data_IF_012729218326
#
_entry.id   IF_012729218326
#
_cell.length_a   1.000
_cell.length_b   1.000
_cell.length_c   1.000
_cell.angle_alpha   90.00
_cell.angle_beta   90.00
_cell.angle_gamma   90.00
#
_symmetry.space_group_name_H-M   'P 1'
#
loop_
_entity.id
_entity.type
_entity.pdbx_description
1 polymer ?
#
# COMPACT_ATOMS: atom_id res chain seq x y z
N UNK A 1 16.68 14.09 17.30
CA UNK A 1 17.72 13.01 17.38
C UNK A 1 17.45 12.47 16.24
N UNK A 2 19.11 11.75 15.98
CA UNK A 2 19.86 11.59 14.68
C UNK A 2 19.38 10.40 14.17
N UNK A 3 18.87 9.44 15.50
CA UNK A 3 18.50 8.21 15.07
C UNK A 3 17.56 7.54 14.04
N UNK A 4 16.80 8.11 13.66
CA UNK A 4 15.81 7.82 12.14
C UNK A 4 16.74 8.43 10.85
N UNK A 5 17.72 9.44 11.02
CA UNK A 5 18.64 9.65 9.95
C UNK A 5 19.93 8.63 10.00
N UNK A 6 20.13 7.87 11.13
CA UNK A 6 21.32 6.63 11.12
C UNK A 6 20.87 5.43 10.48
N UNK A 7 19.65 5.17 10.60
CA UNK A 7 18.72 4.00 9.94
C UNK A 7 18.48 4.28 8.79
N UNK A 8 18.17 5.69 7.95
CA UNK A 8 17.81 6.12 6.64
C UNK A 8 19.75 5.94 6.06
N UNK A 9 20.33 6.16 6.55
CA UNK A 9 21.82 5.79 5.81
C UNK A 9 22.24 4.35 5.54
N UNK A 10 21.89 3.68 7.15
CA UNK A 10 22.26 2.37 6.50
C UNK A 10 21.73 2.11 5.58
N UNK A 11 19.74 1.98 5.48
CA UNK A 11 19.50 1.29 4.81
C UNK A 11 19.85 1.75 2.76
N UNK A 12 19.89 3.17 2.97
CA UNK A 12 20.37 3.56 1.97
C UNK A 12 21.63 2.57 1.29
N UNK A 13 22.98 3.21 2.49
CA UNK A 13 24.11 2.29 2.25
C UNK A 13 23.39 0.84 1.49
N UNK A 14 22.94 0.16 2.49
CA UNK A 14 22.97 -1.78 1.91
C UNK A 14 22.17 -1.12 0.73
N UNK A 15 21.20 -1.25 0.39
CA UNK A 15 20.93 -0.73 -1.31
C UNK A 15 21.29 -0.62 -1.81
N UNK A 16 22.90 0.14 -2.01
CA UNK A 16 23.92 0.57 -2.89
C UNK A 16 24.43 -0.73 -3.36
N UNK A 17 24.81 -1.40 -1.68
CA UNK A 17 26.09 -2.70 -1.76
C UNK A 17 25.22 -3.67 -2.15
N UNK A 18 23.63 -3.56 -2.78
CA UNK A 18 23.17 -4.90 -2.58
C UNK A 18 22.74 -5.00 -4.07
N UNK A 19 23.01 -3.73 -5.09
CA UNK A 19 23.54 -3.64 -6.29
C UNK A 19 25.08 -4.15 -7.06
N UNK A 20 25.74 -3.83 -5.89
CA UNK A 20 27.31 -4.89 -6.25
C UNK A 20 27.26 -5.67 -5.29
N UNK A 21 26.09 -7.03 -5.11
CA UNK A 21 26.65 -8.08 -4.93
C UNK A 21 27.08 -7.78 -3.36
N UNK A 22 27.40 -6.56 -2.95
CA UNK A 22 27.89 -7.12 -1.34
C UNK A 22 26.77 -6.33 -0.47
N UNK A 23 27.01 -6.42 1.22
CA UNK A 23 25.95 -6.39 2.08
C UNK A 23 27.15 -5.99 3.25
N UNK A 24 26.26 -5.05 3.86
CA UNK A 24 26.89 -4.58 5.62
C UNK A 24 26.24 -5.09 6.54
N UNK A 25 26.14 -6.03 7.84
CA UNK A 25 25.50 -5.97 8.51
C UNK A 25 25.50 -4.88 9.72
N UNK A 26 24.32 -4.54 9.86
CA UNK A 26 23.65 -3.31 11.03
C UNK A 26 24.92 -3.63 12.16
N UNK A 27 25.37 -4.59 12.39
CA UNK A 27 26.77 -4.44 13.37
C UNK A 27 28.11 -3.49 13.32
N UNK A 28 28.53 -4.16 11.88
CA UNK A 28 29.86 -3.82 11.56
C UNK A 28 29.08 -2.39 11.00
N UNK A 29 28.04 -1.89 10.49
CA UNK A 29 27.65 -0.41 9.93
C UNK A 29 27.86 0.60 11.44
N UNK A 30 27.23 -0.24 12.69
CA UNK A 30 27.44 0.31 13.67
C UNK A 30 28.99 0.59 14.72
N UNK A 31 29.75 -0.55 14.38
CA UNK A 31 30.86 -0.10 14.90
C UNK A 31 31.80 0.57 13.46
N UNK A 32 31.36 0.68 12.67
CA UNK A 32 31.88 2.23 11.46
C UNK A 32 31.91 3.61 11.97
N UNK A 33 30.28 3.22 12.28
CA UNK A 33 29.59 5.00 12.78
C UNK A 33 30.02 4.78 14.40
N UNK A 34 30.19 4.45 15.00
CA UNK A 34 30.92 4.45 16.54
C UNK A 34 29.21 4.08 17.52
N UNK A 35 28.03 4.16 16.63
CA UNK A 35 27.62 4.29 17.77
C UNK A 35 26.81 3.41 18.50
N UNK A 36 25.82 2.48 19.28
CA UNK A 36 25.35 1.50 19.98
C UNK A 36 24.47 0.72 19.12
N UNK A 37 24.63 -0.52 18.76
CA UNK A 37 24.07 -1.49 18.12
C UNK A 37 22.74 -2.04 18.69
N UNK A 38 22.51 -1.74 19.82
CA UNK A 38 21.38 -1.93 21.23
C UNK A 38 20.03 -0.78 20.66
N UNK A 39 20.57 0.26 20.81
CA UNK A 39 19.90 1.37 20.23
C UNK A 39 19.37 1.32 18.63
N UNK A 40 20.19 0.75 17.91
CA UNK A 40 20.08 1.29 16.28
C UNK A 40 19.40 0.08 16.07
N UNK A 41 19.37 -1.08 16.70
CA UNK A 41 18.05 -2.07 16.34
C UNK A 41 16.95 -1.75 16.76
N UNK A 42 16.24 -1.17 18.10
CA UNK A 42 15.66 -0.71 18.51
C UNK A 42 14.74 0.20 17.78
N UNK A 43 15.51 1.61 17.12
CA UNK A 43 15.03 2.03 16.80
C UNK A 43 14.76 1.82 15.01
N UNK A 44 15.15 0.76 14.67
CA UNK A 44 14.99 -0.40 13.53
C UNK A 44 13.45 -0.69 13.29
N UNK A 45 13.74 -1.42 14.43
CA UNK A 45 12.69 -2.10 14.84
C UNK A 45 11.07 -1.44 15.33
N UNK A 46 11.23 -0.04 15.47
CA UNK A 46 10.10 0.92 15.94
C UNK A 46 9.88 1.70 14.56
N UNK A 47 11.08 1.51 13.24
CA UNK A 47 10.35 2.65 12.31
C UNK A 47 9.84 0.98 11.44
N UNK A 48 10.41 -0.14 11.51
CA UNK A 48 9.49 -1.30 11.09
C UNK A 48 7.93 -1.12 11.67
N UNK A 49 7.68 -1.04 12.52
CA UNK A 49 6.64 -1.08 13.63
C UNK A 49 5.69 0.27 13.16
N UNK A 50 6.26 1.22 12.98
CA UNK A 50 5.02 2.29 12.38
C UNK A 50 4.87 2.29 11.23
N UNK A 51 5.68 1.42 10.27
CA UNK A 51 5.28 1.26 8.65
C UNK A 51 4.77 0.00 8.58
N UNK A 52 4.42 -0.59 9.64
CA UNK A 52 3.25 -1.75 9.64
C UNK A 52 1.97 -0.82 9.82
N UNK A 53 2.20 -0.62 10.88
CA UNK A 53 0.72 0.62 11.04
C UNK A 53 0.60 1.71 10.72
N UNK A 54 1.28 2.29 10.04
CA UNK A 54 0.54 3.38 8.67
C UNK A 54 0.34 2.10 7.75
N UNK A 55 0.86 1.48 7.34
CA UNK A 55 0.18 0.64 5.93
C UNK A 55 -1.09 0.17 6.42
N UNK A 56 -1.52 -0.42 7.55
CA UNK A 56 -2.58 -1.48 7.65
C UNK A 56 -3.36 -0.66 8.05
N UNK A 57 -3.41 0.58 9.07
CA UNK A 57 -4.33 1.14 9.58
C UNK A 57 -4.43 2.59 8.83
N UNK A 58 -3.89 3.54 8.58
CA UNK A 58 -3.68 4.91 7.37
C UNK A 58 -4.12 4.07 5.75
N UNK A 59 -2.70 3.66 5.02
CA UNK A 59 -2.85 3.57 3.80
C UNK A 59 -4.04 2.61 3.29
N UNK A 60 -4.19 1.48 4.17
CA UNK A 60 -5.06 0.15 2.88
C UNK A 60 -6.44 0.73 3.72
N UNK A 61 -6.54 1.05 4.98
CA UNK A 61 -8.02 1.12 5.13
C UNK A 61 -8.59 2.77 4.78
N UNK A 62 -7.81 3.96 4.17
CA UNK A 62 -8.22 4.95 3.33
C UNK A 62 -8.40 4.86 1.94
N UNK A 63 -7.59 3.44 1.56
CA UNK A 63 -7.37 2.85 0.03
C UNK A 63 -8.78 2.08 -0.01
N UNK A 64 -9.55 1.70 0.52
CA UNK A 64 -10.70 0.81 0.74
C UNK A 64 -11.97 1.70 1.14
N UNK A 65 -11.76 2.97 1.95
CA UNK A 65 -12.51 4.19 2.26
C UNK A 65 -13.14 4.54 0.89
N UNK A 66 -11.86 4.77 0.14
CA UNK A 66 -11.96 5.38 -1.15
C UNK A 66 -12.63 4.42 -2.13
N UNK A 67 -12.18 3.69 -2.54
CA UNK A 67 -12.63 2.44 -3.21
C UNK A 67 -14.26 2.58 -3.04
N UNK A 68 -14.76 2.14 -1.91
CA UNK A 68 -16.16 2.46 -1.17
C UNK A 68 -17.08 3.35 -1.86
N UNK A 69 -16.00 4.76 -1.37
CA UNK A 69 -16.91 5.68 -1.57
C UNK A 69 -17.14 6.13 -3.14
N UNK A 70 -16.57 5.69 -3.72
CA UNK A 70 -16.40 5.80 -5.57
C UNK A 70 -17.32 4.61 -6.10
N UNK A 71 -17.67 3.68 -5.30
CA UNK A 71 -18.69 3.01 -5.45
C UNK A 71 -20.31 3.19 -5.25
N UNK A 72 -20.09 4.11 -3.93
CA UNK A 72 -21.37 5.05 -3.40
C UNK A 72 -21.85 6.01 -4.86
N UNK A 73 -20.82 6.24 -4.83
CA UNK A 73 -21.58 7.70 -6.00
C UNK A 73 -21.75 7.33 -7.22
N UNK A 74 -21.56 5.99 -7.53
CA UNK A 74 -21.91 5.50 -9.01
C UNK A 74 -23.38 5.05 -8.26
N UNK A 75 -23.82 4.51 -7.51
CA UNK A 75 -25.22 4.22 -7.15
C UNK A 75 -25.96 5.68 -7.24
N UNK A 76 -25.72 6.82 -6.26
CA UNK A 76 -26.20 7.78 -6.49
C UNK A 76 -26.68 8.81 -7.74
N UNK A 77 -25.43 8.35 -8.64
CA UNK A 77 -25.05 9.64 -9.70
C UNK A 77 -25.19 9.28 -11.26
N UNK A 78 -24.34 7.85 -11.27
CA UNK A 78 -24.39 7.37 -12.44
C UNK A 78 -25.60 7.21 -13.60
N UNK A 79 -26.78 7.45 -13.13
CA UNK A 79 -27.91 7.27 -14.17
C UNK A 79 -28.56 8.70 -14.13
N UNK A 80 -27.84 9.96 -13.54
CA UNK A 80 -28.22 11.21 -13.90
C UNK A 80 -27.08 11.66 -14.29
N UNK A 81 -26.19 11.21 -14.13
CA UNK A 81 -24.80 11.73 -14.86
C UNK A 81 -23.56 10.46 -15.73
N UNK A 82 -24.31 10.28 -17.05
CA UNK A 82 -23.50 8.97 -17.54
C UNK A 82 -21.87 8.98 -17.54
N UNK A 83 -21.84 10.42 -17.77
CA UNK A 83 -20.18 10.66 -18.13
C UNK A 83 -19.31 10.27 -16.61
N UNK A 84 -19.71 10.30 -15.62
CA UNK A 84 -19.34 10.19 -13.63
C UNK A 84 -19.30 8.50 -14.06
N UNK A 85 -19.91 8.09 -14.93
CA UNK A 85 -19.86 6.00 -14.96
C UNK A 85 -18.26 5.68 -14.88
N UNK A 86 -17.42 6.12 -15.69
CA UNK A 86 -16.28 5.32 -16.42
C UNK A 86 -15.08 5.61 -15.28
N UNK A 87 -14.90 7.21 -15.03
CA UNK A 87 -13.98 7.83 -13.85
C UNK A 87 -14.33 7.34 -13.01
N UNK A 88 -16.05 6.98 -12.19
CA UNK A 88 -15.69 6.25 -10.92
C UNK A 88 -15.43 5.13 -10.69
N UNK A 89 -16.18 4.08 -11.70
CA UNK A 89 -15.69 3.02 -11.57
C UNK A 89 -13.87 2.62 -11.78
N UNK A 90 -13.30 3.52 -12.78
CA UNK A 90 -11.55 3.31 -12.64
C UNK A 90 -10.73 3.74 -10.93
N UNK A 91 -11.83 4.77 -10.98
CA UNK A 91 -11.08 5.38 -9.41
C UNK A 91 -11.24 4.63 -8.28
N UNK A 92 -12.29 3.76 -8.51
CA UNK A 92 -12.98 2.62 -7.38
C UNK A 92 -11.95 1.33 -7.66
N UNK A 93 -11.91 0.95 -8.95
CA UNK A 93 -10.79 -0.07 -9.14
C UNK A 93 -8.97 0.01 -9.17
N UNK A 94 -8.64 1.66 -9.47
CA UNK A 94 -7.07 1.90 -8.83
C UNK A 94 -7.02 2.11 -7.15
N UNK A 95 -8.10 2.23 -6.54
CA UNK A 95 -7.83 2.22 -5.34
C UNK A 95 -7.59 1.24 -4.58
N UNK A 96 -8.38 0.63 -4.98
CA UNK A 96 -8.69 -1.38 -4.35
C UNK A 96 -7.54 -2.03 -5.16
N UNK A 97 -6.72 -2.46 -6.03
CA UNK A 97 -5.99 -2.39 -6.93
C UNK A 97 -4.17 -1.92 -5.90
N UNK A 98 -4.27 -1.21 -5.52
CA UNK A 98 -3.16 -0.23 -4.89
C UNK A 98 -3.03 -1.05 -3.85
N UNK A 99 -3.93 -1.42 -3.28
CA UNK A 99 -3.52 -2.16 -1.50
C UNK A 99 -2.18 -3.74 -1.84
N UNK A 100 -2.73 -4.41 -3.42
CA UNK A 100 -1.99 -5.46 -3.47
C UNK A 100 -0.66 -5.19 -4.13
N UNK A 101 -0.45 -4.00 -4.59
CA UNK A 101 1.12 -3.63 -5.27
C UNK A 101 2.06 -3.62 -4.39
N UNK A 102 3.40 -3.88 -4.85
CA UNK A 102 4.05 -3.19 -3.44
C UNK A 102 4.33 -2.09 -3.28
N UNK A 103 4.34 -1.53 -2.29
CA UNK A 103 4.62 -0.12 -1.67
C UNK A 103 6.09 -0.45 -0.79
N UNK A 104 6.86 0.99 -1.12
CA UNK A 104 8.53 0.77 -0.12
C UNK A 104 7.76 1.39 1.16
N UNK A 105 8.50 0.34 1.96
CA UNK A 105 8.70 1.08 3.55
C UNK A 105 10.01 1.96 3.60
N UNK A 106 10.04 2.66 4.96
CA UNK A 106 11.26 3.22 5.34
C UNK A 106 12.70 2.25 5.45
N UNK A 107 12.01 1.34 6.03
CA UNK A 107 13.18 0.27 5.89
C UNK A 107 12.68 -0.94 5.37
N UNK A 108 13.37 -1.85 4.80
CA UNK A 108 13.71 -2.73 3.78
C UNK A 108 12.50 -3.36 3.59
N UNK A 109 11.44 -3.55 4.25
CA UNK A 109 9.52 -4.15 4.06
C UNK A 109 9.31 -3.15 2.68
N UNK A 110 9.04 -4.27 1.97
CA UNK A 110 8.13 -3.75 1.17
C UNK A 110 6.38 -4.17 1.59
N UNK A 111 5.74 -3.39 1.65
CA UNK A 111 4.18 -3.48 1.82
C UNK A 111 3.25 -3.66 1.45
N UNK A 112 2.19 -4.65 0.98
CA UNK A 112 1.15 -4.98 0.23
C UNK A 112 0.49 -5.66 1.06
N UNK A 113 -1.35 -5.70 1.06
CA UNK A 113 -1.95 -7.03 1.10
C UNK A 113 -1.67 -8.40 -0.05
N UNK A 114 -1.85 -9.42 1.15
CA UNK A 114 -1.40 -10.99 0.68
C UNK A 114 -2.76 -11.18 -0.26
N UNK A 115 -3.27 -11.58 -1.14
CA UNK A 115 -4.39 -11.59 -1.49
C UNK A 115 -4.76 -13.05 -0.93
N UNK A 116 -4.09 -13.98 -0.76
CA UNK A 116 -4.57 -15.52 0.00
C UNK A 116 -5.02 -14.90 1.14
N UNK A 117 -4.57 -13.83 1.78
CA UNK A 117 -4.66 -13.70 3.62
C UNK A 117 -6.51 -13.09 3.35
N UNK A 118 -6.28 -12.14 2.34
CA UNK A 118 -7.06 -10.74 2.82
C UNK A 118 -8.48 -10.84 2.15
N UNK A 119 -8.00 -11.84 0.16
CA UNK A 119 -8.99 -12.34 -0.45
C UNK A 119 -9.43 -13.30 0.12
N UNK A 120 -11.21 -13.55 -0.03
CA UNK A 120 -12.18 -14.49 0.27
C UNK A 120 -12.35 -15.24 -1.02
N UNK A 121 -11.76 -16.44 -1.13
CA UNK A 121 -11.50 -17.26 -2.39
C UNK A 121 -13.13 -17.60 -3.18
N UNK A 122 -14.37 -16.81 -2.29
CA UNK A 122 -15.28 -16.75 -3.07
C UNK A 122 -15.21 -15.86 -4.28
N UNK A 123 -14.28 -14.56 -3.85
CA UNK A 123 -14.74 -13.48 -4.51
C UNK A 123 -13.26 -13.44 -5.14
N UNK A 124 -12.06 -14.47 -5.65
CA UNK A 124 -10.78 -14.28 -6.17
C UNK A 124 -11.12 -13.84 -7.82
N UNK A 125 -11.94 -14.21 -8.25
CA UNK A 125 -12.18 -14.39 -9.75
C UNK A 125 -12.50 -12.61 -9.69
N UNK A 126 -12.82 -12.11 -9.14
CA UNK A 126 -13.34 -10.64 -8.72
C UNK A 126 -12.63 -9.38 -8.97
N UNK A 127 -11.25 -10.32 -7.63
CA UNK A 127 -10.45 -9.55 -7.25
C UNK A 127 -8.97 -9.42 -8.44
N UNK A 128 -9.25 -10.91 -9.46
CA UNK A 128 -8.20 -10.79 -10.34
C UNK A 128 -8.48 -9.71 -11.42
N UNK A 129 -9.89 -9.88 -11.84
CA UNK A 129 -10.70 -9.02 -12.92
C UNK A 129 -9.96 -7.73 -12.15
N UNK A 130 -10.47 -6.80 -11.09
CA UNK A 130 -10.07 -5.79 -10.87
C UNK A 130 -8.53 -5.84 -10.94
N UNK A 131 -7.55 -6.76 -10.45
CA UNK A 131 -6.38 -6.03 -10.54
C UNK A 131 -5.55 -6.44 -12.28
N UNK A 132 -6.16 -6.85 -12.98
CA UNK A 132 -6.01 -6.88 -14.63
C UNK A 132 -6.66 -5.63 -15.31
N UNK A 133 -7.48 -5.57 -14.60
CA UNK A 133 -8.35 -3.75 -15.31
C UNK A 133 -7.35 -3.03 -15.13
N UNK A 134 -6.78 -2.39 -13.59
CA UNK A 134 -6.10 -1.96 -13.51
C UNK A 134 -4.61 -1.90 -14.00
N UNK A 135 -3.92 -3.40 -14.05
CA UNK A 135 -2.66 -3.39 -15.24
C UNK A 135 -3.14 -2.91 -16.51
N UNK A 136 -3.98 -2.80 -17.05
CA UNK A 136 -4.64 -2.48 -18.51
C UNK A 136 -4.82 -1.21 -18.57
N UNK A 137 -5.73 -0.35 -17.46
CA UNK A 137 -5.94 0.90 -17.55
C UNK A 137 -4.52 1.60 -16.91
N UNK A 138 -3.61 1.03 -16.44
CA UNK A 138 -1.99 1.71 -16.32
C UNK A 138 -1.30 1.50 -17.60
N UNK A 139 -1.30 0.68 -18.51
CA UNK A 139 -0.28 0.49 -19.51
C UNK A 139 -1.24 1.19 -20.56
N UNK A 140 -2.33 1.91 -20.58
CA UNK A 140 -3.11 2.60 -21.46
C UNK A 140 -3.00 4.02 -20.68
N UNK A 141 -2.45 4.30 -19.61
CA UNK A 141 -2.30 5.65 -18.73
C UNK A 141 -0.30 6.20 -19.01
N UNK A 142 0.23 5.54 -18.86
CA UNK A 142 1.55 5.91 -19.62
C UNK A 142 1.65 6.42 -20.77
N UNK A 143 1.00 7.75 -21.05
CA UNK A 143 1.07 8.79 -22.10
C UNK A 143 2.35 9.73 -20.86
N UNK A 144 3.68 9.91 -21.79
CA UNK A 144 4.87 10.41 -21.46
C UNK A 144 4.01 12.06 -21.26
N UNK A 145 4.72 12.90 -20.20
CA UNK A 145 4.25 14.07 -20.22
C UNK A 145 4.31 14.84 -21.23
N UNK A 146 4.71 14.73 -22.67
CA UNK A 146 4.70 15.01 -23.99
C UNK A 146 3.81 14.63 -25.33
N UNK A 147 3.00 13.34 -24.56
CA UNK A 147 2.46 13.03 -25.71
C UNK A 147 0.64 13.86 -24.83
N UNK A 148 0.14 14.12 -25.33
CA UNK A 148 -1.06 15.06 -24.95
C UNK A 148 -2.01 14.20 -26.02
N UNK A 149 -2.32 12.84 -26.44
CA UNK A 149 -3.10 12.15 -26.51
C UNK A 149 -4.03 12.32 -25.38
N UNK A 150 -5.17 13.54 -25.69
CA UNK A 150 -6.09 13.13 -24.41
C UNK A 150 -7.00 12.17 -25.53
N UNK A 151 -7.15 10.93 -25.21
CA UNK A 151 -8.16 9.98 -25.41
C UNK A 151 -9.09 10.21 -25.06
N UNK A 152 -10.29 11.32 -26.03
CA UNK A 152 -11.50 11.23 -26.50
C UNK A 152 -11.74 9.83 -25.72
N UNK A 153 -12.35 9.52 -24.76
CA UNK A 153 -12.56 8.28 -23.81
C UNK A 153 -13.71 7.15 -24.77
N UNK A 154 -12.61 6.86 -25.51
CA UNK A 154 -13.56 5.53 -26.98
C UNK A 154 -12.19 4.62 -27.52
N UNK A 155 -11.85 3.50 -26.44
CA UNK A 155 -10.71 2.67 -26.51
C UNK A 155 -11.31 1.75 -27.47
N UNK A 156 -10.89 2.38 -28.62
CA UNK A 156 -10.94 1.30 -30.04
C UNK A 156 -10.04 -0.21 -29.38
N UNK A 157 -10.11 -0.68 -28.61
CA UNK A 157 -9.31 -1.71 -28.31
C UNK A 157 -9.85 -2.74 -29.55
N UNK A 158 -9.15 -3.51 -30.14
CA UNK A 158 -9.37 -4.80 -30.84
C UNK A 158 -10.06 -5.88 -30.07
N UNK A 159 -11.86 -5.35 -30.16
CA UNK A 159 -12.55 -6.60 -29.96
C UNK A 159 -13.03 -7.04 -28.26
N UNK A 160 -12.48 -6.18 -27.80
CA UNK A 160 -13.07 -6.16 -25.96
C UNK A 160 -13.17 -5.02 -25.06
N UNK A 161 -13.85 -3.78 -25.18
CA UNK A 161 -13.96 -3.16 -24.78
C UNK A 161 -14.39 -3.09 -23.43
N UNK A 162 -14.12 -1.97 -23.05
CA UNK A 162 -14.40 -1.43 -21.20
C UNK A 162 -15.67 -0.98 -21.58
N UNK A 163 -17.10 -1.67 -21.63
CA UNK A 163 -18.15 -1.24 -21.38
C UNK A 163 -18.62 -0.98 -19.67
N UNK A 164 -19.60 -0.04 -19.72
CA UNK A 164 -20.20 0.35 -18.74
C UNK A 164 -20.81 -1.08 -18.20
N UNK A 165 -21.79 -1.89 -19.39
CA UNK A 165 -22.46 -2.88 -18.92
C UNK A 165 -21.95 -3.61 -18.19
N UNK A 166 -20.30 -3.97 -18.90
CA UNK A 166 -19.36 -5.10 -17.99
C UNK A 166 -19.20 -5.05 -16.34
N UNK A 167 -19.23 -3.49 -16.58
CA UNK A 167 -18.45 -3.29 -14.75
C UNK A 167 -19.98 -3.12 -14.19
N UNK A 168 -21.26 -2.71 -14.47
CA UNK A 168 -22.46 -2.91 -14.01
C UNK A 168 -22.70 -3.82 -13.35
N UNK A 169 -22.69 -5.25 -13.78
CA UNK A 169 -22.78 -6.59 -13.63
C UNK A 169 -21.54 -7.33 -12.41
N UNK A 170 -20.70 -6.45 -12.59
CA UNK A 170 -19.40 -6.72 -11.27
C UNK A 170 -19.66 -5.65 -10.27
N UNK A 171 -20.45 -4.54 -9.99
CA UNK A 171 -20.69 -3.99 -9.33
C UNK A 171 -21.33 -4.85 -7.79
N UNK A 172 -22.14 -5.37 -7.80
CA UNK A 172 -22.24 -5.95 -6.48
C UNK A 172 -21.19 -7.08 -5.92
N UNK A 173 -20.42 -7.87 -6.53
CA UNK A 173 -19.44 -8.39 -6.26
C UNK A 173 -18.40 -7.34 -5.87
N UNK A 174 -17.81 -6.45 -6.43
CA UNK A 174 -16.79 -5.77 -6.03
C UNK A 174 -17.14 -4.62 -4.68
N UNK A 175 -18.44 -4.20 -4.42
CA UNK A 175 -18.77 -4.25 -3.45
C UNK A 175 -18.63 -4.89 -2.46
N UNK A 176 -19.25 -6.09 -2.29
CA UNK A 176 -18.87 -7.46 -1.51
C UNK A 176 -17.56 -7.74 -0.89
N UNK A 177 -16.48 -7.67 -2.02
CA UNK A 177 -15.37 -7.68 -1.98
C UNK A 177 -14.73 -6.74 -1.47
N UNK A 178 -14.95 -5.36 -1.84
CA UNK A 178 -14.30 -4.56 -0.62
C UNK A 178 -14.23 -4.57 0.44
N UNK A 179 -15.96 -4.96 1.31
CA UNK A 179 -16.32 -4.91 2.49
C UNK A 179 -15.43 -6.04 3.03
N UNK A 180 -15.43 -7.20 2.20
CA UNK A 180 -14.80 -8.67 2.96
C UNK A 180 -13.68 -8.77 3.27
N UNK A 181 -13.01 -7.74 2.30
CA UNK A 181 -11.42 -7.65 2.46
C UNK A 181 -11.05 -6.68 3.69
N UNK A 182 -11.88 -5.11 4.16
CA UNK A 182 -12.03 -4.39 5.06
C UNK A 182 -11.90 -5.19 6.29
N UNK A 183 -13.13 -6.18 6.45
CA UNK A 183 -13.36 -6.93 7.61
C UNK A 183 -12.33 -8.02 8.19
N UNK A 184 -11.25 -8.21 7.10
CA UNK A 184 -10.42 -9.46 6.98
C UNK A 184 -9.05 -8.22 7.18
N UNK A 185 -8.97 -7.10 7.07
CA UNK A 185 -8.04 -5.90 7.41
C UNK A 185 -8.91 -5.54 8.96
N UNK A 186 -9.20 -5.38 9.35
CA UNK A 186 -9.86 -5.11 10.47
C UNK A 186 -9.77 -6.29 11.93
N UNK A 187 -9.68 -8.23 11.44
CA UNK A 187 -9.40 -8.26 12.23
C UNK A 187 -8.22 -9.06 12.37
N UNK A 188 -7.59 -8.86 11.01
CA UNK A 188 -5.82 -9.07 11.11
C UNK A 188 -5.14 -7.73 11.95
N UNK A 189 -5.72 -6.77 12.02
CA UNK A 189 -4.92 -4.94 12.98
C UNK A 189 -5.69 -6.21 14.56
N UNK A 190 -6.71 -6.61 14.52
CA UNK A 190 -6.62 -7.09 16.14
C UNK A 190 -6.14 -8.00 16.64
N UNK A 191 -5.77 -9.25 15.59
CA UNK A 191 -4.64 -10.20 15.49
C UNK A 191 -3.38 -9.90 16.12
N UNK A 192 -2.39 -8.57 15.28
CA UNK A 192 -1.45 -8.68 15.44
C UNK A 192 -1.70 -7.02 16.48
N UNK A 193 -2.43 -6.60 17.16
CA UNK A 193 -2.30 -5.91 18.45
C UNK A 193 -1.79 -4.58 17.68
N UNK A 194 -2.69 -4.23 16.48
CA UNK A 194 -2.49 -2.65 15.60
C UNK A 194 -3.43 -1.65 15.40
N UNK A 195 -4.42 -1.92 16.57
CA UNK A 195 -6.12 -1.14 16.49
C UNK A 195 -5.88 0.18 16.88
N UNK A 196 -4.37 0.19 17.79
CA UNK A 196 -4.80 1.39 18.35
C UNK A 196 -3.26 2.06 18.41
N UNK A 197 -2.42 3.55 18.76
CA UNK A 197 -1.09 3.70 19.32
C UNK A 197 -0.54 3.12 20.27
N UNK A 198 -1.49 2.79 21.48
CA UNK A 198 -1.22 2.72 22.55
C UNK A 198 -0.67 0.94 22.39
N UNK A 199 -1.80 -0.08 21.88
CA UNK A 199 -1.49 -1.26 21.66
C UNK A 199 -0.42 -1.59 20.90
N UNK A 200 -0.01 -0.93 19.90
CA UNK A 200 0.60 -1.17 18.67
C UNK A 200 2.15 -0.76 18.94
N UNK A 201 2.46 0.32 20.32
CA UNK A 201 3.66 0.96 20.66
C UNK A 201 4.09 0.41 22.33
N UNK A 202 3.33 -0.88 22.78
CA UNK A 202 3.30 -0.78 23.92
C UNK A 202 4.90 -1.21 24.76
N UNK A 203 5.62 -2.19 23.40
CA UNK A 203 6.73 -2.51 23.83
C UNK A 203 7.93 -1.25 23.50
N UNK A 204 7.27 -0.11 23.12
CA UNK A 204 8.54 1.01 22.72
C UNK A 204 8.21 1.75 23.75
N UNK A 205 7.46 1.75 24.61
CA UNK A 205 7.37 2.92 25.64
C UNK A 205 8.57 2.80 26.68
N UNK A 206 9.27 1.64 26.65
CA UNK A 206 10.74 1.56 27.49
C UNK A 206 11.96 1.72 26.83
N UNK A 207 12.25 2.69 25.83
CA UNK A 207 13.49 2.43 25.02
C UNK A 207 14.92 2.29 26.07
N UNK A 208 16.03 1.48 25.80
CA UNK A 208 17.43 0.75 26.16
C UNK A 208 17.64 2.60 26.67
N UNK A 209 18.65 2.84 27.41
CA UNK A 209 19.07 3.85 27.78
C UNK A 209 20.15 4.27 26.76
N UNK A 210 20.64 3.77 25.41
CA UNK A 210 21.33 4.31 24.67
C UNK A 210 20.56 4.78 23.49
N UNK A 211 19.09 4.15 23.80
CA UNK A 211 18.37 4.97 22.37
C UNK A 211 18.00 6.41 22.38
N UNK A 212 17.84 6.67 24.24
CA UNK A 212 17.88 8.28 24.31
C UNK A 212 19.01 9.02 24.15
N UNK A 213 20.45 8.92 24.22
CA UNK A 213 21.39 9.30 24.01
C UNK A 213 21.53 9.44 22.25
N UNK A 214 21.53 10.83 21.58
CA UNK A 214 21.91 10.96 20.36
C UNK A 214 22.45 10.69 20.10
N UNK A 215 22.73 10.10 18.79
CA UNK A 215 23.46 9.11 17.62
C UNK A 215 24.65 10.50 17.44
N UNK A 216 24.89 11.45 17.64
CA UNK A 216 25.67 12.68 16.97
C UNK A 216 25.18 13.02 14.98
N UNK A 217 25.93 13.63 14.46
CA UNK A 217 25.98 13.75 13.44
C UNK A 217 26.44 12.99 12.70
#
# INVERSE_FOLDING_TARGET
MNWRARVAEYVELQTSLKRNGEEISPERYCRQECISPSAFHWWRELLQLEDKFTFYRSFAMEYLNRAKKSLELIDLYADRYPELRMPLIRDAIISYAALFCKSNGRVFTKWHLESQKFVPQALSETHNKICDDRDLVFAHCDLGARDPKVSLIGIALKGKGFYWEDYEALLPQFKELIEAVKNRLEGYAQEVNITSIEQAFQDFLNPPPEALIDPGR
#
